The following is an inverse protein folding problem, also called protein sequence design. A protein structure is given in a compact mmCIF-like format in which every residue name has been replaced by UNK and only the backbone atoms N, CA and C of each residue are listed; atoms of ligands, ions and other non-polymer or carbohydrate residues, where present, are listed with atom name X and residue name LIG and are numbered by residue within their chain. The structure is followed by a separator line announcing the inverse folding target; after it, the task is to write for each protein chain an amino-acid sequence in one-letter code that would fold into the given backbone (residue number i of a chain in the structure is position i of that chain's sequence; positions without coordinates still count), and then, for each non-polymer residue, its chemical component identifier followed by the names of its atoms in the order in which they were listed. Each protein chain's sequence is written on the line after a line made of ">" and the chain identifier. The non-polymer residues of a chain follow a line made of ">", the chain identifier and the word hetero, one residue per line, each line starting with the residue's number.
data_IF_587189955559
#
_entry.id   IF_587189955559
#
_cell.length_a   1.000
_cell.length_b   1.000
_cell.length_c   1.000
_cell.angle_alpha   90.00
_cell.angle_beta   90.00
_cell.angle_gamma   90.00
#
_symmetry.space_group_name_H-M   'P 1'
#
loop_
_entity.id
_entity.type
_entity.pdbx_description
1 polymer ?
#
# COMPACT_ATOMS: atom_id res chain seq x y z
N UNK A 1 12.75 25.36 -2.53
CA UNK A 1 12.35 24.63 -3.94
C UNK A 1 12.11 23.01 -4.01
N UNK A 2 11.11 22.41 -4.76
CA UNK A 2 11.35 21.31 -4.74
C UNK A 2 10.92 20.59 -6.12
N UNK A 3 11.30 18.91 -6.15
CA UNK A 3 11.81 18.35 -7.34
C UNK A 3 11.32 17.18 -6.82
N UNK A 4 10.62 16.16 -7.86
CA UNK A 4 10.20 14.73 -8.06
C UNK A 4 10.88 13.86 -9.31
N UNK A 5 11.17 13.04 -8.55
CA UNK A 5 12.13 11.99 -10.28
C UNK A 5 11.86 10.90 -9.60
N UNK A 6 11.62 9.98 -11.07
CA UNK A 6 12.15 8.83 -10.92
C UNK A 6 13.31 8.00 -9.64
N UNK A 7 13.40 7.29 -9.45
CA UNK A 7 14.55 6.38 -8.83
C UNK A 7 16.11 6.57 -9.41
N UNK A 8 16.04 6.42 -11.01
CA UNK A 8 17.26 6.94 -11.61
C UNK A 8 17.74 7.98 -11.53
N UNK A 9 16.83 8.80 -12.08
CA UNK A 9 17.36 10.45 -11.81
C UNK A 9 17.40 11.05 -10.41
N UNK A 10 16.50 10.75 -9.52
CA UNK A 10 17.05 10.92 -7.80
C UNK A 10 18.31 10.62 -7.56
N UNK A 11 18.86 9.33 -7.88
CA UNK A 11 19.94 8.67 -7.75
C UNK A 11 21.14 9.51 -8.31
N UNK A 12 21.19 10.45 -9.39
CA UNK A 12 22.10 11.02 -9.54
C UNK A 12 21.80 12.30 -9.31
N UNK A 13 20.41 12.84 -8.95
CA UNK A 13 20.16 14.71 -8.22
C UNK A 13 20.77 14.37 -6.75
N UNK A 14 20.58 13.29 -6.14
CA UNK A 14 21.32 13.53 -4.58
C UNK A 14 22.68 13.12 -4.88
N UNK A 15 23.23 12.58 -6.03
CA UNK A 15 24.38 12.48 -6.11
C UNK A 15 25.07 13.93 -6.14
N UNK A 16 24.62 14.64 -7.27
CA UNK A 16 25.12 16.14 -7.85
C UNK A 16 25.06 17.11 -6.36
N UNK A 17 23.60 16.84 -5.34
CA UNK A 17 23.36 18.20 -4.24
C UNK A 17 24.33 17.46 -3.18
N UNK A 18 24.93 16.11 -3.29
CA UNK A 18 26.08 15.89 -1.95
C UNK A 18 27.44 16.58 -2.62
N UNK A 19 28.06 16.21 -3.70
CA UNK A 19 28.82 16.90 -4.18
C UNK A 19 29.21 18.14 -4.13
N UNK A 20 28.13 19.25 -4.20
CA UNK A 20 28.15 20.94 -5.04
C UNK A 20 27.48 21.22 -3.72
N UNK A 21 27.17 20.59 -2.27
CA UNK A 21 27.00 21.22 -0.80
C UNK A 21 27.66 22.34 -1.06
N UNK A 22 27.39 23.91 -0.64
CA UNK A 22 25.48 23.57 0.15
C UNK A 22 25.01 24.32 -1.60
N UNK A 23 25.64 24.41 -2.79
CA UNK A 23 24.67 24.95 -3.36
C UNK A 23 23.63 24.54 -3.70
N UNK A 24 23.05 23.30 -3.91
CA UNK A 24 21.90 22.90 -4.05
C UNK A 24 21.18 22.15 -2.73
N UNK A 25 21.46 22.91 -1.54
CA UNK A 25 21.01 22.33 -0.08
C UNK A 25 20.05 22.93 0.01
N UNK A 26 18.66 24.02 -0.65
CA UNK A 26 17.73 24.24 -0.62
C UNK A 26 16.38 23.96 -1.66
N UNK A 27 17.28 22.66 -2.14
CA UNK A 27 16.35 21.89 -3.12
C UNK A 27 15.83 20.41 -2.54
N UNK A 28 14.63 20.28 -2.19
CA UNK A 28 14.18 19.05 -1.94
C UNK A 28 13.88 18.12 -2.89
N UNK A 29 14.29 16.46 -2.92
CA UNK A 29 14.37 16.36 -3.65
C UNK A 29 13.20 14.77 -3.44
N UNK A 30 12.14 14.80 -3.99
CA UNK A 30 11.29 13.31 -3.65
C UNK A 30 11.53 12.20 -4.69
N UNK A 31 11.13 11.51 -3.97
CA UNK A 31 10.94 10.08 -4.61
C UNK A 31 9.60 9.97 -5.77
N UNK A 32 9.67 9.66 -6.66
CA UNK A 32 8.28 9.54 -7.56
C UNK A 32 7.41 8.33 -7.27
N UNK A 33 5.98 8.47 -6.38
CA UNK A 33 5.41 7.59 -5.38
C UNK A 33 4.56 6.67 -6.56
N UNK A 34 4.56 7.08 -7.69
CA UNK A 34 4.17 6.09 -8.88
C UNK A 34 5.23 4.81 -9.09
N UNK A 35 6.46 4.82 -9.14
CA UNK A 35 7.56 4.05 -9.39
C UNK A 35 7.98 3.58 -7.98
N UNK A 36 7.70 4.17 -6.69
CA UNK A 36 7.38 3.59 -5.50
C UNK A 36 6.71 2.32 -5.41
N UNK A 37 5.03 2.70 -5.44
CA UNK A 37 3.98 1.55 -5.84
C UNK A 37 4.18 0.54 -6.99
N UNK A 38 4.89 0.77 -8.20
CA UNK A 38 5.29 -0.34 -9.00
C UNK A 38 6.69 -1.03 -8.17
N UNK A 39 7.42 -0.72 -7.74
CA UNK A 39 8.28 -1.37 -6.97
C UNK A 39 7.78 -2.45 -5.93
N UNK A 40 7.13 -1.79 -5.29
CA UNK A 40 6.22 -2.25 -4.50
C UNK A 40 5.33 -3.56 -4.80
N UNK A 41 4.47 -3.22 -5.82
CA UNK A 41 4.01 -4.35 -6.88
C UNK A 41 5.02 -5.13 -7.02
N UNK A 42 6.24 -5.05 -7.43
CA UNK A 42 7.13 -6.43 -7.84
C UNK A 42 7.37 -6.91 -6.51
N UNK A 43 8.07 -6.50 -4.93
CA UNK A 43 7.65 -7.34 -4.28
C UNK A 43 6.82 -8.01 -3.56
N UNK A 44 5.50 -7.42 -3.64
CA UNK A 44 3.99 -8.32 -3.41
C UNK A 44 4.03 -9.83 -4.10
N UNK A 45 4.67 -9.21 -5.73
CA UNK A 45 4.65 -10.16 -6.88
C UNK A 45 5.61 -11.23 -6.51
N UNK A 46 6.49 -10.94 -6.23
CA UNK A 46 7.53 -11.91 -5.68
C UNK A 46 7.17 -12.67 -4.01
N UNK A 47 6.10 -11.98 -3.43
CA UNK A 47 6.00 -12.81 -2.42
C UNK A 47 4.45 -14.16 -2.75
N UNK A 48 3.81 -13.77 -4.07
CA UNK A 48 2.84 -14.36 -4.35
C UNK A 48 3.52 -15.64 -5.34
N UNK A 49 4.65 -15.44 -5.68
CA UNK A 49 5.37 -16.63 -6.72
C UNK A 49 5.01 -17.62 -6.46
N UNK A 50 4.31 -18.79 -6.85
CA UNK A 50 3.71 -20.31 -7.12
C UNK A 50 3.31 -20.15 -5.44
N UNK A 51 2.64 -19.47 -5.04
CA UNK A 51 1.37 -19.72 -3.67
C UNK A 51 -0.18 -20.27 -4.20
N UNK A 52 -0.22 -19.95 -6.04
CA UNK A 52 -1.79 -20.39 -6.29
C UNK A 52 -2.24 -19.44 -6.67
N UNK A 53 -1.96 -18.13 -6.23
CA UNK A 53 -2.80 -17.11 -6.31
C UNK A 53 -2.78 -16.31 -7.88
N UNK A 54 -1.80 -16.88 -9.15
CA UNK A 54 -1.81 -16.62 -10.40
C UNK A 54 -3.07 -17.65 -10.80
N UNK A 55 -3.06 -18.87 -10.41
CA UNK A 55 -4.10 -20.19 -10.43
C UNK A 55 -5.30 -19.74 -10.44
N UNK A 56 -5.60 -19.11 -9.11
CA UNK A 56 -6.65 -18.74 -9.31
C UNK A 56 -7.27 -17.47 -9.87
N UNK A 57 -6.48 -16.48 -10.43
CA UNK A 57 -6.44 -15.52 -11.15
C UNK A 57 -6.90 -15.93 -12.41
N UNK A 58 -6.17 -17.02 -12.94
CA UNK A 58 -6.52 -17.77 -14.39
C UNK A 58 -7.60 -18.27 -14.29
N UNK A 59 -7.83 -19.15 -13.67
CA UNK A 59 -8.99 -20.34 -13.40
C UNK A 59 -10.07 -19.39 -13.23
N UNK A 60 -10.33 -18.30 -12.83
CA UNK A 60 -11.52 -17.61 -12.33
C UNK A 60 -11.70 -16.47 -13.39
N UNK A 61 -10.87 -16.65 -14.74
CA UNK A 61 -10.93 -15.96 -15.89
C UNK A 61 -10.76 -14.39 -15.67
N UNK A 62 -10.66 -13.63 -14.55
CA UNK A 62 -10.06 -12.38 -14.16
C UNK A 62 -8.83 -12.13 -14.19
N UNK A 63 -7.77 -13.02 -14.95
CA UNK A 63 -6.44 -12.36 -15.55
C UNK A 63 -6.33 -13.80 -16.43
N UNK A 64 -5.75 -12.89 -17.82
CA UNK A 64 -5.31 -14.06 -18.64
C UNK A 64 -4.32 -14.30 -18.69
N UNK A 65 -3.37 -15.68 -18.87
CA UNK A 65 -2.31 -16.08 -18.97
C UNK A 65 -1.14 -15.73 -19.45
N UNK A 66 -1.56 -14.88 -20.61
CA UNK A 66 -0.41 -13.56 -21.65
C UNK A 66 -0.21 -13.00 -20.61
N UNK A 67 -0.70 -12.44 -19.39
CA UNK A 67 -1.12 -11.29 -18.52
C UNK A 67 0.04 -11.52 -17.27
N UNK A 68 -0.18 -12.85 -16.96
CA UNK A 68 0.54 -13.33 -15.70
C UNK A 68 2.02 -12.40 -15.41
N UNK A 69 3.06 -13.12 -16.37
CA UNK A 69 3.80 -11.79 -16.23
C UNK A 69 4.17 -10.84 -15.94
N UNK A 70 3.44 -9.83 -16.11
CA UNK A 70 3.19 -8.36 -15.98
C UNK A 70 2.48 -8.04 -14.40
N UNK A 71 1.84 -8.79 -14.36
CA UNK A 71 1.31 -8.60 -12.87
C UNK A 71 2.44 -8.95 -11.70
N UNK A 72 2.82 -10.05 -11.92
CA UNK A 72 4.09 -10.61 -11.30
C UNK A 72 5.19 -9.76 -11.10
N UNK A 73 5.70 -9.63 -12.04
CA UNK A 73 6.46 -8.46 -12.39
C UNK A 73 6.28 -6.63 -11.85
N UNK A 74 5.21 -6.29 -11.18
CA UNK A 74 4.76 -5.38 -11.00
C UNK A 74 4.56 -4.11 -11.94
N UNK A 75 5.12 -4.63 -13.24
CA UNK A 75 5.04 -3.94 -14.69
C UNK A 75 3.83 -3.36 -15.64
N UNK A 76 2.81 -4.11 -15.51
CA UNK A 76 1.52 -3.92 -15.32
C UNK A 76 0.79 -2.95 -14.29
N UNK A 77 1.14 -1.57 -14.55
CA UNK A 77 0.32 -1.21 -13.33
C UNK A 77 -0.98 -0.91 -12.41
N UNK A 78 -1.69 -0.85 -13.94
CA UNK A 78 -3.38 -0.72 -13.40
C UNK A 78 -4.10 -2.10 -13.48
N UNK A 79 -3.22 -2.85 -13.57
CA UNK A 79 -3.64 -4.18 -13.70
C UNK A 79 -3.55 -4.68 -11.80
N UNK A 80 -2.06 -4.51 -11.61
CA UNK A 80 -1.57 -4.64 -10.13
C UNK A 80 -2.45 -4.04 -9.20
N UNK A 81 -2.67 -2.62 -9.49
CA UNK A 81 -3.69 -1.54 -8.71
C UNK A 81 -5.38 -2.46 -8.69
N UNK A 82 -5.51 -2.96 -9.31
CA UNK A 82 -6.84 -3.51 -9.66
C UNK A 82 -7.20 -4.56 -8.89
N UNK A 83 -5.61 -5.40 -9.04
CA UNK A 83 -6.09 -7.23 -9.15
C UNK A 83 -5.67 -7.23 -7.34
N UNK A 84 -4.72 -6.69 -6.75
CA UNK A 84 -3.99 -7.03 -5.79
C UNK A 84 -5.33 -6.70 -4.55
N UNK A 85 -6.22 -5.87 -4.37
CA UNK A 85 -7.42 -5.08 -3.84
C UNK A 85 -7.97 -6.18 -4.07
N UNK A 86 -8.91 -6.77 -4.70
CA UNK A 86 -9.69 -7.80 -5.52
C UNK A 86 -9.30 -8.99 -4.74
N UNK A 87 -8.23 -9.88 -4.48
CA UNK A 87 -8.13 -10.66 -4.41
C UNK A 87 -7.48 -10.94 -3.18
N UNK A 88 -7.27 -9.39 -1.93
CA UNK A 88 -7.46 -9.52 -0.65
C UNK A 88 -8.65 -9.23 0.02
N UNK A 89 -8.98 -8.30 -0.91
CA UNK A 89 -10.65 -8.85 -0.34
C UNK A 89 -11.27 -9.76 0.04
N UNK A 90 -11.38 -10.72 -0.96
CA UNK A 90 -11.68 -12.14 -1.50
C UNK A 90 -11.43 -12.84 -0.21
N UNK A 91 -9.69 -13.03 0.31
CA UNK A 91 -9.28 -13.85 1.19
C UNK A 91 -9.85 -13.37 2.25
N UNK A 92 -9.93 -11.74 2.48
CA UNK A 92 -10.34 -11.14 4.16
C UNK A 92 -11.81 -11.47 4.32
N UNK A 93 -12.94 -11.71 3.24
CA UNK A 93 -14.06 -12.16 3.04
C UNK A 93 -14.16 -13.73 3.76
N UNK A 94 -13.24 -14.39 3.35
CA UNK A 94 -13.08 -16.11 3.77
C UNK A 94 -12.70 -16.21 4.72
N UNK A 95 -11.41 -15.31 5.49
CA UNK A 95 -10.93 -14.96 6.71
C UNK A 95 -12.20 -14.45 7.89
N UNK A 96 -12.81 -13.56 7.68
CA UNK A 96 -14.11 -13.16 8.29
C UNK A 96 -14.95 -14.38 8.39
N UNK A 97 -15.88 -14.85 7.00
CA UNK A 97 -16.55 -16.02 7.56
C UNK A 97 -16.19 -16.84 8.64
N UNK A 98 -14.70 -16.94 8.54
CA UNK A 98 -13.83 -18.23 9.11
C UNK A 98 -14.00 -17.88 10.49
N UNK A 99 -13.67 -16.32 10.83
CA UNK A 99 -13.69 -16.27 12.16
C UNK A 99 -15.28 -16.34 12.79
N UNK A 100 -16.33 -15.56 12.00
CA UNK A 100 -17.70 -15.71 12.73
C UNK A 100 -17.84 -16.82 12.89
N UNK A 101 -17.16 -18.32 11.91
CA UNK A 101 -17.99 -19.94 12.30
C UNK A 101 -17.48 -20.11 13.45
N UNK A 102 -16.16 -19.61 13.55
CA UNK A 102 -15.01 -20.37 14.76
C UNK A 102 -15.30 -19.78 16.19
N UNK A 103 -15.59 -18.39 16.09
CA UNK A 103 -15.44 -17.81 17.24
C UNK A 103 -17.41 -18.02 17.48
N UNK A 104 -18.19 -18.48 16.85
CA UNK A 104 -19.90 -18.69 16.84
C UNK A 104 -19.87 -16.71 17.10
N UNK A 105 -19.38 -15.91 16.51
CA UNK A 105 -19.95 -14.55 16.31
C UNK A 105 -21.66 -14.48 15.68
N UNK A 106 -22.57 -13.70 16.53
CA UNK A 106 -23.51 -13.41 16.04
C UNK A 106 -23.95 -12.03 15.94
N UNK A 107 -23.95 -11.20 14.54
CA UNK A 107 -23.94 -10.56 13.80
C UNK A 107 -25.14 -9.55 13.61
N UNK A 108 -25.21 -8.74 14.53
CA UNK A 108 -26.88 -8.08 15.05
C UNK A 108 -26.96 -7.21 14.08
N UNK A 109 -28.39 -7.07 13.77
CA UNK A 109 -28.62 -6.36 12.85
C UNK A 109 -28.53 -4.58 12.85
N UNK A 110 -28.26 -4.48 13.79
CA UNK A 110 -27.86 -2.88 14.55
C UNK A 110 -26.21 -2.79 13.57
N UNK A 111 -25.27 -3.68 13.64
CA UNK A 111 -23.87 -3.42 13.18
C UNK A 111 -24.10 -3.31 11.38
N UNK A 112 -25.43 -3.95 10.88
CA UNK A 112 -25.07 -4.10 9.80
C UNK A 112 -26.13 -2.65 8.87
N UNK A 113 -27.18 -2.38 9.78
CA UNK A 113 -27.97 -0.91 9.91
C UNK A 113 -26.57 0.40 9.86
N UNK A 114 -25.79 0.45 10.95
CA UNK A 114 -25.01 0.92 11.07
C UNK A 114 -23.70 1.34 10.07
N UNK A 115 -23.49 0.34 9.40
CA UNK A 115 -22.51 0.04 8.31
C UNK A 115 -23.23 0.71 7.37
N UNK A 116 -23.97 0.16 6.59
CA UNK A 116 -24.85 1.17 6.13
C UNK A 116 -25.30 2.07 5.52
N UNK A 117 -25.84 2.99 6.72
CA UNK A 117 -25.82 4.17 7.23
C UNK A 117 -24.37 5.05 6.91
N UNK A 118 -23.12 4.51 7.36
CA UNK A 118 -21.73 4.52 7.48
C UNK A 118 -21.23 4.81 5.74
N UNK A 119 -21.36 3.51 4.98
CA UNK A 119 -21.25 3.80 3.33
C UNK A 119 -22.01 4.58 2.86
N UNK A 120 -23.32 5.40 3.33
CA UNK A 120 -23.87 6.37 3.04
C UNK A 120 -23.24 7.61 2.87
N UNK A 121 -22.85 7.90 3.86
CA UNK A 121 -22.51 9.01 4.48
C UNK A 121 -20.78 9.54 4.40
N UNK A 122 -20.74 9.33 2.97
CA UNK A 122 -19.25 9.32 2.70
C UNK A 122 -18.45 11.06 3.59
N UNK A 123 -17.20 10.24 4.53
CA UNK A 123 -16.67 11.27 5.04
C UNK A 123 -15.01 11.14 4.46
N UNK A 124 -14.63 12.32 5.01
CA UNK A 124 -12.94 12.07 4.49
C UNK A 124 -12.13 11.63 5.51
N UNK A 125 -13.04 11.82 7.03
CA UNK A 125 -12.37 11.31 8.38
C UNK A 125 -13.66 9.84 8.89
N UNK A 126 -14.09 8.83 8.05
CA UNK A 126 -15.20 7.92 8.91
C UNK A 126 -14.48 8.09 10.07
N UNK A 127 -15.36 8.04 11.70
CA UNK A 127 -15.37 7.63 12.54
C UNK A 127 -16.31 6.45 13.21
N UNK A 128 -16.06 5.56 13.73
CA UNK A 128 -16.69 4.56 14.24
C UNK A 128 -17.16 4.85 15.21
N UNK A 129 -18.36 4.27 15.84
CA UNK A 129 -18.95 5.55 16.86
C UNK A 129 -20.08 4.53 17.52
N UNK A 130 -20.15 2.88 16.91
CA UNK A 130 -21.45 1.85 17.40
C UNK A 130 -20.77 1.14 18.34
N UNK A 131 -20.49 0.97 19.56
CA UNK A 131 -20.12 0.16 20.37
C UNK A 131 -20.15 -1.68 19.53
N UNK A 132 -21.12 -1.68 19.09
CA UNK A 132 -21.50 -3.45 18.98
C UNK A 132 -20.36 -3.62 17.61
N UNK A 133 -20.42 -2.60 16.94
CA UNK A 133 -19.07 -2.64 15.76
C UNK A 133 -17.93 -2.45 15.83
N UNK A 134 -17.87 -1.60 17.02
CA UNK A 134 -15.89 -1.33 17.74
C UNK A 134 -16.02 -2.73 18.17
N UNK A 135 -16.69 -3.55 19.42
CA UNK A 135 -16.54 -4.78 19.59
C UNK A 135 -16.54 -6.02 18.62
N UNK A 136 -16.52 -5.99 17.36
CA UNK A 136 -16.78 -6.83 16.29
C UNK A 136 -15.57 -6.94 15.76
N UNK A 137 -15.31 -5.46 15.70
CA UNK A 137 -13.90 -5.04 14.83
C UNK A 137 -12.48 -5.29 15.87
N UNK A 138 -12.64 -5.20 17.52
CA UNK A 138 -11.44 -5.34 18.03
C UNK A 138 -11.33 -7.34 17.87
N UNK A 139 -12.28 -7.91 18.21
CA UNK A 139 -12.49 -9.24 17.99
C UNK A 139 -11.86 -10.03 16.93
N UNK A 140 -12.36 -9.30 15.59
CA UNK A 140 -11.54 -9.49 14.33
C UNK A 140 -10.19 -9.50 14.09
N UNK A 141 -9.76 -8.67 14.87
CA UNK A 141 -8.20 -7.73 14.45
C UNK A 141 -7.28 -8.77 15.75
N UNK A 142 -8.14 -9.30 16.75
CA UNK A 142 -7.49 -10.29 17.62
C UNK A 142 -7.02 -11.55 17.14
N UNK A 143 -8.49 -12.20 16.84
CA UNK A 143 -8.76 -13.65 15.25
C UNK A 143 -7.59 -13.42 14.86
N UNK A 144 -7.19 -11.96 13.46
CA UNK A 144 -6.26 -11.86 12.91
C UNK A 144 -5.07 -11.88 13.02
N UNK A 145 -4.50 -11.25 14.57
CA UNK A 145 -3.11 -11.19 15.11
C UNK A 145 -3.20 -12.64 15.00
N UNK A 146 -4.02 -13.95 16.12
CA UNK A 146 -3.55 -15.03 15.93
C UNK A 146 -3.74 -16.09 14.59
N UNK A 147 -4.00 -15.56 13.53
CA UNK A 147 -3.92 -16.13 12.19
C UNK A 147 -2.31 -15.84 11.71
N UNK A 148 -2.28 -14.50 12.08
CA UNK A 148 -0.41 -14.53 11.97
C UNK A 148 0.26 -14.81 12.87
N UNK A 149 -0.02 -15.55 13.74
CA UNK A 149 0.89 -15.89 14.98
C UNK A 149 1.12 -17.49 14.18
N UNK A 150 0.21 -18.26 13.50
CA UNK A 150 0.35 -19.36 13.03
C UNK A 150 -0.76 -20.19 13.83
N UNK A 151 -1.71 -19.16 14.48
CA UNK A 151 -2.35 -20.34 15.78
C UNK A 151 -3.82 -21.22 14.44
N UNK A 152 -4.22 -20.93 13.12
CA UNK A 152 -4.69 -21.21 12.63
C UNK A 152 -4.38 -22.06 11.27
N UNK A 153 -2.69 -22.40 11.47
CA UNK A 153 -2.22 -23.24 10.10
C UNK A 153 -1.55 -22.04 9.28
N UNK A 154 -0.56 -22.83 8.67
CA UNK A 154 -0.08 -22.45 7.90
C UNK A 154 -0.48 -21.21 6.66
N UNK A 155 -1.34 -21.94 6.23
CA UNK A 155 -1.84 -21.50 4.57
C UNK A 155 -2.74 -20.55 5.19
N UNK A 156 -3.62 -20.03 6.06
CA UNK A 156 -4.22 -18.92 6.52
C UNK A 156 -3.28 -17.98 6.86
N UNK A 157 -1.92 -18.09 7.71
CA UNK A 157 -1.32 -17.68 8.03
C UNK A 157 -0.42 -16.76 6.93
N UNK A 158 -0.16 -17.57 5.91
CA UNK A 158 0.29 -16.67 4.76
C UNK A 158 -0.42 -15.84 3.74
N UNK A 159 -1.81 -16.08 3.29
CA UNK A 159 -2.82 -15.34 2.75
C UNK A 159 -3.00 -13.84 3.94
N UNK A 160 -3.34 -14.13 5.24
CA UNK A 160 -3.38 -12.96 6.27
C UNK A 160 -2.00 -11.93 5.73
N UNK A 161 -0.75 -12.65 5.64
CA UNK A 161 0.20 -11.59 5.56
C UNK A 161 -0.06 -10.91 3.77
N UNK A 162 0.19 -11.90 3.25
CA UNK A 162 -0.70 -11.03 1.46
C UNK A 162 -2.05 -10.03 1.96
N UNK A 163 -2.56 -10.10 2.93
CA UNK A 163 -3.56 -9.30 2.87
C UNK A 163 -3.03 -8.13 3.71
N UNK A 164 -2.27 -7.95 4.56
CA UNK A 164 -1.55 -7.22 4.85
C UNK A 164 -0.40 -6.24 4.33
N UNK A 165 -0.11 -7.01 3.35
CA UNK A 165 1.04 -6.25 2.34
C UNK A 165 0.33 -5.54 0.98
N UNK A 166 -0.96 -5.68 0.92
CA UNK A 166 -1.54 -5.04 -0.07
C UNK A 166 -2.68 -3.72 0.80
N UNK A 167 -2.72 -3.95 2.29
CA UNK A 167 -3.17 -3.05 2.81
C UNK A 167 -1.90 -1.98 2.98
N UNK A 168 -0.70 -2.54 2.84
CA UNK A 168 0.54 -1.38 3.46
C UNK A 168 0.31 -0.83 1.73
N UNK A 169 -0.29 -1.16 0.51
CA UNK A 169 -0.22 -0.65 -0.66
C UNK A 169 -1.36 0.45 -0.46
N UNK A 170 -2.37 0.07 -0.20
CA UNK A 170 -3.37 0.67 0.20
C UNK A 170 -3.40 2.22 0.77
N UNK A 171 -2.89 2.08 2.21
CA UNK A 171 -2.14 3.12 2.77
C UNK A 171 -1.33 4.31 2.40
N UNK A 172 -0.35 4.07 1.54
CA UNK A 172 0.92 4.13 0.63
C UNK A 172 -0.08 5.51 -0.47
N UNK A 173 -1.12 4.32 -1.62
CA UNK A 173 -1.90 4.94 -2.15
C UNK A 173 -3.00 6.21 -1.80
N UNK A 174 -3.21 5.88 -0.54
CA UNK A 174 -3.68 7.08 0.18
C UNK A 174 -3.57 8.16 1.05
N UNK A 175 -2.13 7.69 1.43
CA UNK A 175 -1.19 9.06 1.81
C UNK A 175 -0.60 10.17 0.49
N UNK A 176 -0.54 9.07 -0.39
CA UNK A 176 -0.29 10.55 -1.84
C UNK A 176 -1.51 10.92 -2.07
N UNK A 177 -1.98 10.49 -1.84
CA UNK A 177 -3.74 10.83 -2.55
C UNK A 177 -4.16 12.16 -1.79
N UNK A 178 -4.28 12.04 -0.77
CA UNK A 178 -4.77 12.98 0.70
C UNK A 178 -3.76 13.72 0.69
N UNK A 179 -2.22 13.96 0.42
CA UNK A 179 -1.17 14.69 1.00
C UNK A 179 -0.69 14.68 2.50
N UNK A 180 -0.93 13.23 3.22
CA UNK A 180 -1.08 12.64 4.12
C UNK A 180 0.30 12.80 4.47
N UNK A 181 1.59 13.76 5.09
CA UNK A 181 3.12 13.35 5.04
C UNK A 181 3.01 11.91 6.50
N UNK A 182 2.31 12.49 7.29
CA UNK A 182 2.92 11.65 8.82
C UNK A 182 2.32 9.46 8.01
N UNK A 183 1.88 9.92 7.68
CA UNK A 183 0.74 8.79 7.00
C UNK A 183 1.86 8.10 6.10
N UNK A 184 2.13 8.85 4.78
CA UNK A 184 3.42 8.75 4.04
C UNK A 184 4.58 8.30 4.26
N UNK A 185 5.58 9.01 5.42
CA UNK A 185 6.56 8.53 6.35
C UNK A 185 6.41 7.23 7.12
N UNK A 186 5.49 7.08 7.50
CA UNK A 186 5.19 5.67 8.27
C UNK A 186 4.92 4.76 7.54
N UNK A 187 4.12 4.92 6.44
CA UNK A 187 4.06 4.03 5.35
C UNK A 187 5.73 3.40 4.53
N UNK A 188 6.02 4.13 4.05
CA UNK A 188 7.23 4.26 3.15
C UNK A 188 8.71 3.55 4.39
N UNK A 189 8.27 3.87 5.62
CA UNK A 189 9.14 3.38 6.51
C UNK A 189 9.12 1.66 6.75
N UNK A 190 7.72 1.18 6.34
CA UNK A 190 7.86 -0.38 6.81
C UNK A 190 7.75 -1.16 5.53
N UNK A 191 7.36 -0.49 4.32
CA UNK A 191 7.57 -0.66 2.86
C UNK A 191 9.01 -1.18 2.40
N UNK A 192 10.00 -0.40 2.91
CA UNK A 192 11.41 -0.23 3.12
C UNK A 192 11.64 -1.90 3.80
N UNK A 193 11.35 -2.05 4.64
CA UNK A 193 11.94 -3.27 5.21
C UNK A 193 11.55 -4.54 4.30
N UNK A 194 10.54 -4.44 3.13
CA UNK A 194 10.30 -5.37 2.36
C UNK A 194 11.27 -5.43 1.11
N UNK A 195 11.38 -4.32 0.82
CA UNK A 195 12.38 -3.77 -0.58
C UNK A 195 13.78 -4.59 0.13
N UNK A 196 14.31 -4.80 1.80
CA UNK A 196 15.01 -5.46 2.05
C UNK A 196 15.29 -6.91 1.71
N UNK A 197 13.71 -7.44 2.50
CA UNK A 197 13.39 -8.58 2.43
C UNK A 197 13.33 -9.11 0.84
N UNK A 198 12.82 -8.59 0.23
CA UNK A 198 12.49 -9.35 -1.43
C UNK A 198 13.89 -8.91 -2.03
N UNK A 199 15.05 -8.42 -1.68
CA UNK A 199 16.37 -8.28 -2.79
C UNK A 199 16.26 -6.67 -3.75
N UNK A 200 15.78 -5.67 -3.46
CA UNK A 200 14.86 -5.03 -3.63
C UNK A 200 16.65 -3.59 -3.47
N UNK A 201 17.58 -4.10 -3.72
CA UNK A 201 18.37 -3.12 -3.13
C UNK A 201 18.68 -1.30 -3.59
N UNK A 202 18.28 -1.60 -4.51
CA UNK A 202 17.94 0.15 -5.14
C UNK A 202 17.30 0.92 -4.14
N UNK A 203 15.67 0.38 -4.34
CA UNK A 203 15.51 1.40 -3.42
C UNK A 203 14.83 0.83 -2.04
N UNK A 204 15.57 -0.39 -1.66
CA UNK A 204 15.92 -0.05 0.02
C UNK A 204 16.86 0.98 0.43
N UNK A 205 17.86 1.36 0.08
CA UNK A 205 19.28 2.21 0.09
C UNK A 205 18.64 3.42 -0.19
N UNK A 206 17.69 3.91 -1.42
CA UNK A 206 17.31 5.28 -1.89
C UNK A 206 15.90 5.63 -0.72
N UNK A 207 15.35 4.79 -0.39
CA UNK A 207 14.19 4.82 0.68
C UNK A 207 14.30 5.36 1.95
N UNK A 208 15.37 4.50 2.39
CA UNK A 208 15.79 4.93 3.98
C UNK A 208 16.22 6.13 3.67
N UNK A 209 17.30 6.80 3.01
CA UNK A 209 17.46 8.05 3.03
C UNK A 209 16.93 9.13 2.64
N UNK A 210 15.48 8.54 1.66
CA UNK A 210 14.54 9.48 1.32
C UNK A 210 13.78 9.85 2.76
N UNK A 211 13.29 8.74 3.45
CA UNK A 211 12.82 8.81 4.74
C UNK A 211 13.05 9.55 5.95
N UNK A 212 14.48 9.36 5.70
CA UNK A 212 15.11 10.23 6.72
C UNK A 212 14.88 11.79 6.11
N UNK A 213 15.42 12.30 5.02
CA UNK A 213 14.96 13.56 4.41
C UNK A 213 13.55 13.96 4.88
N UNK A 214 12.81 12.98 4.86
CA UNK A 214 11.25 13.68 4.88
C UNK A 214 11.08 13.83 6.42
N UNK A 215 11.52 13.00 7.64
CA UNK A 215 11.36 13.29 8.96
C UNK A 215 11.80 14.71 9.53
N UNK A 216 12.68 15.07 8.45
CA UNK A 216 13.51 16.26 9.20
C UNK A 216 13.09 17.40 8.26
N UNK A 217 11.87 17.46 7.43
CA UNK A 217 11.75 18.21 6.23
C UNK A 217 11.49 19.69 7.01
N UNK A 218 10.76 19.61 8.26
CA UNK A 218 10.00 20.97 8.45
C UNK A 218 11.53 21.73 9.12
N UNK A 219 12.67 21.05 9.71
CA UNK A 219 14.14 21.42 10.02
C UNK A 219 14.96 22.17 8.93
N UNK A 220 15.07 21.20 7.61
CA UNK A 220 15.35 21.71 6.66
C UNK A 220 14.92 22.50 5.75
N UNK A 221 13.72 21.72 5.05
CA UNK A 221 12.86 23.16 4.56
C UNK A 221 11.50 23.74 4.81
N UNK A 222 11.49 24.69 5.65
CA UNK A 222 10.33 24.94 6.48
C UNK A 222 9.44 25.35 5.63
N UNK A 223 8.39 25.13 6.08
CA UNK A 223 7.35 25.35 5.19
C UNK A 223 7.26 24.20 3.64
N UNK A 224 7.87 23.67 3.02
CA UNK A 224 7.48 22.33 2.53
C UNK A 224 6.31 21.35 2.13
N UNK A 225 5.62 21.67 3.35
CA UNK A 225 4.49 20.71 3.70
C UNK A 225 3.60 20.83 2.71
N UNK A 226 4.05 19.21 2.42
CA UNK A 226 3.11 18.43 1.20
C UNK A 226 1.93 19.34 0.87
N UNK A 227 2.03 20.40 -0.68
CA UNK A 227 1.40 20.60 -0.95
C UNK A 227 1.28 20.29 -2.64
N UNK A 228 0.72 18.82 -2.49
CA UNK A 228 1.07 17.92 -4.08
C UNK A 228 -0.53 18.68 -4.73
N UNK A 229 -0.03 19.36 -5.76
CA UNK A 229 -0.39 20.14 -6.75
C UNK A 229 -0.26 19.10 -8.05
N UNK A 230 0.13 18.16 -7.34
CA UNK A 230 0.31 16.76 -8.37
C UNK A 230 -1.10 16.04 -8.53
N UNK A 231 -2.21 16.58 -8.49
CA UNK A 231 -3.43 16.04 -8.75
C UNK A 231 -3.21 15.84 -10.00
N UNK A 232 -3.53 16.54 -10.88
CA UNK A 232 -2.58 16.75 -12.58
C UNK A 232 -2.11 15.84 -13.26
N UNK A 233 -1.01 15.07 -12.80
CA UNK A 233 -0.38 13.91 -13.17
C UNK A 233 -0.90 13.01 -13.27
N UNK A 234 -1.41 12.21 -12.16
CA UNK A 234 -2.45 10.80 -11.87
C UNK A 234 -3.62 10.93 -12.40
N UNK A 235 -4.17 12.13 -12.61
CA UNK A 235 -4.85 12.45 -13.88
C UNK A 235 -4.79 12.15 -15.67
N UNK A 236 -3.70 12.69 -15.85
CA UNK A 236 -2.83 13.08 -17.53
C UNK A 236 -2.91 10.97 -17.48
N UNK A 237 -2.05 10.65 -16.74
CA UNK A 237 -1.43 9.11 -16.77
C UNK A 237 -2.89 8.03 -16.64
N UNK A 238 -4.06 8.52 -16.31
CA UNK A 238 -5.54 7.66 -16.26
C UNK A 238 -6.14 7.95 -17.93
N UNK A 239 -5.44 9.60 -18.44
CA UNK A 239 -6.24 9.67 -19.77
C UNK A 239 -5.40 9.28 -21.17
N UNK A 240 -4.10 8.83 -20.80
CA UNK A 240 -2.89 8.29 -21.84
C UNK A 240 -3.23 6.90 -21.92
N UNK A 241 -3.71 6.08 -21.15
CA UNK A 241 -3.80 4.46 -21.03
C UNK A 241 -5.32 3.67 -21.08
N UNK A 242 -6.41 4.58 -21.85
CA UNK A 242 -7.66 4.08 -22.28
C UNK A 242 -7.77 4.17 -23.45
N UNK A 243 -6.85 3.35 -24.20
CA UNK A 243 -7.66 2.30 -25.70
C UNK A 243 -7.52 0.81 -25.32
#
# INVERSE_FOLDING_TARGET
>A
MQVTYDLAIARIAFGIQSQEAPKFDNVFIHLGGFHIIMSYFKVIGSFIEDCGITNILVDSEVLANGSLKGFISGTNFNRCKRLHPLVSLAFQKLHFNTFVDREKIVIEKSIEDYLFQLQKQRSTTPTIEHEATLELFEKYDNFTEQTLQGKHGLTPQFYTVYIRLVSYYDMLNKSIRIGDLKMYVYILAKITNFFFAFNHQNYSRLLVYYVSKLCRIDETHPGLRFSNKHHSEYEELRNQNTC
#
